data_IF_418456710599
#
_entry.id   IF_418456710599
#
_cell.length_a   1.000
_cell.length_b   1.000
_cell.length_c   1.000
_cell.angle_alpha   90.00
_cell.angle_beta   90.00
_cell.angle_gamma   90.00
#
_symmetry.space_group_name_H-M   'P 1'
#
loop_
_entity.id
_entity.type
_entity.pdbx_description
1 polymer ?
#
# COMPACT_ATOMS: atom_id res chain seq x y z
N UNK A 1 -10.13 -11.40 12.27
CA UNK A 1 -10.82 -13.08 12.50
C UNK A 1 -10.93 -13.30 11.02
N UNK A 2 -10.60 -14.57 10.23
CA UNK A 2 -10.41 -14.57 9.21
C UNK A 2 -11.68 -15.91 9.01
N UNK A 3 -12.65 -15.90 7.70
CA UNK A 3 -13.46 -16.37 7.55
C UNK A 3 -13.04 -17.97 6.81
N UNK A 4 -13.63 -19.39 7.12
CA UNK A 4 -13.48 -20.30 6.73
C UNK A 4 -14.10 -20.87 5.31
N UNK A 5 -14.82 -19.59 4.88
CA UNK A 5 -15.60 -19.77 3.72
C UNK A 5 -14.99 -19.55 2.32
N UNK A 6 -15.60 -20.37 1.27
CA UNK A 6 -14.79 -20.27 0.22
C UNK A 6 -15.85 -19.53 -0.59
N UNK A 7 -15.52 -19.14 -1.68
CA UNK A 7 -16.12 -18.34 -2.83
C UNK A 7 -16.47 -19.16 -3.20
N UNK A 8 -17.90 -19.45 -4.15
CA UNK A 8 -18.64 -20.41 -4.83
C UNK A 8 -18.41 -19.73 -6.45
N UNK A 9 -17.94 -20.63 -7.39
CA UNK A 9 -18.08 -19.62 -8.54
C UNK A 9 -19.83 -19.36 -8.87
N UNK A 10 -19.81 -18.20 -8.95
CA UNK A 10 -21.12 -17.34 -8.87
C UNK A 10 -21.84 -17.54 -10.44
N UNK A 11 -20.96 -17.37 -11.20
CA UNK A 11 -20.80 -17.27 -12.92
C UNK A 11 -20.80 -15.33 -13.08
N UNK A 12 -20.53 -14.84 -11.77
CA UNK A 12 -20.52 -13.36 -11.66
C UNK A 12 -19.28 -13.01 -12.60
N UNK A 13 -19.55 -12.10 -13.56
CA UNK A 13 -17.79 -11.34 -14.41
C UNK A 13 -17.38 -10.70 -13.85
N UNK A 14 -16.12 -10.37 -13.43
CA UNK A 14 -15.27 -9.52 -13.12
C UNK A 14 -13.71 -9.06 -13.70
N UNK A 15 -13.63 -7.71 -13.62
CA UNK A 15 -12.66 -7.21 -14.88
C UNK A 15 -11.49 -7.51 -14.31
N UNK A 16 -10.06 -7.44 -14.96
CA UNK A 16 -8.91 -7.84 -14.64
C UNK A 16 -8.43 -6.13 -15.34
N UNK A 17 -7.49 -5.55 -14.48
CA UNK A 17 -6.31 -4.32 -14.69
C UNK A 17 -7.61 -2.97 -14.59
N UNK A 18 -8.58 -3.34 -14.27
CA UNK A 18 -9.51 -2.01 -14.17
C UNK A 18 -9.44 -0.79 -12.92
N UNK A 19 -9.62 0.00 -12.93
CA UNK A 19 -9.63 0.77 -11.47
C UNK A 19 -10.30 -0.24 -10.62
N UNK A 20 -10.22 -0.06 -9.42
CA UNK A 20 -11.21 -1.00 -8.32
C UNK A 20 -11.16 0.10 -7.13
N UNK A 21 -11.75 0.27 -6.15
CA UNK A 21 -12.39 0.99 -4.83
C UNK A 21 -11.90 -0.14 -4.12
N UNK A 22 -11.53 0.58 -2.86
CA UNK A 22 -11.08 -0.69 -1.86
C UNK A 22 -10.85 0.01 -0.86
N UNK A 23 -12.03 0.08 0.12
CA UNK A 23 -11.37 1.07 1.66
C UNK A 23 -11.90 2.99 1.59
N UNK A 24 -12.34 3.02 0.23
CA UNK A 24 -12.72 4.44 -0.25
C UNK A 24 -11.28 5.00 -0.90
N UNK A 25 -10.39 3.88 -1.26
CA UNK A 25 -9.26 4.06 -2.04
C UNK A 25 -9.39 4.09 -3.26
N UNK A 26 -9.02 4.16 -4.04
CA UNK A 26 -9.08 3.79 -6.20
C UNK A 26 -7.74 3.44 -6.02
N UNK A 27 -7.78 2.09 -6.85
CA UNK A 27 -6.33 1.29 -7.16
C UNK A 27 -6.34 1.27 -8.35
N UNK A 28 -5.45 1.33 -9.27
CA UNK A 28 -5.67 1.35 -10.76
C UNK A 28 -3.90 0.71 -11.14
N UNK A 29 -4.29 -0.08 -12.06
CA UNK A 29 -2.99 -0.70 -12.82
C UNK A 29 -1.58 -0.17 -12.82
N UNK A 30 -0.74 -0.45 -12.16
CA UNK A 30 0.52 0.30 -12.16
C UNK A 30 0.89 1.05 -10.94
N UNK A 31 -0.05 1.31 -9.93
CA UNK A 31 0.33 1.88 -8.95
C UNK A 31 1.03 1.24 -8.15
N UNK A 32 2.10 1.46 -7.21
CA UNK A 32 2.40 1.07 -5.92
C UNK A 32 1.72 0.78 -4.91
N UNK A 33 1.97 -0.15 -4.01
CA UNK A 33 1.20 -0.60 -2.75
C UNK A 33 2.46 -1.12 -1.78
N UNK A 34 2.24 -0.24 -0.44
CA UNK A 34 2.49 -1.10 0.51
C UNK A 34 1.64 -1.11 1.84
N UNK A 35 2.11 -2.66 2.33
CA UNK A 35 1.15 -2.65 3.26
C UNK A 35 2.19 -3.57 4.41
N UNK A 36 1.88 -2.84 5.76
CA UNK A 36 2.44 -3.13 7.06
C UNK A 36 1.10 -3.48 7.96
N UNK A 37 1.72 -3.59 9.09
CA UNK A 37 0.48 -3.64 10.36
C UNK A 37 -0.38 -2.31 10.56
N UNK A 38 0.11 -1.33 10.00
CA UNK A 38 -0.52 -0.11 10.30
C UNK A 38 -1.72 -0.09 9.43
N UNK A 39 -1.14 -0.41 8.06
CA UNK A 39 -2.40 -0.28 6.99
C UNK A 39 -1.63 -0.51 5.49
N UNK A 40 -2.16 0.15 4.34
CA UNK A 40 -2.46 0.05 3.44
C UNK A 40 -1.63 1.12 3.00
N UNK A 41 -0.58 1.41 2.02
CA UNK A 41 -0.44 2.38 1.95
C UNK A 41 -0.37 2.78 0.03
N UNK A 42 -1.05 3.68 -1.07
CA UNK A 42 -1.01 3.39 -2.18
C UNK A 42 0.09 4.57 -2.83
N UNK A 43 0.90 4.78 -3.95
CA UNK A 43 1.17 5.80 -4.44
C UNK A 43 1.46 5.57 -6.14
N UNK A 44 1.16 6.54 -6.70
CA UNK A 44 1.31 6.61 -8.41
C UNK A 44 2.99 6.64 -9.18
N UNK A 45 2.96 6.25 -9.30
CA UNK A 45 4.21 5.86 -10.34
C UNK A 45 5.15 7.14 -10.86
N UNK A 46 4.54 8.20 -11.20
CA UNK A 46 5.11 9.29 -11.05
C UNK A 46 6.10 10.06 -9.86
N UNK A 47 5.44 9.58 -8.24
CA UNK A 47 6.07 10.26 -7.38
C UNK A 47 7.12 9.28 -6.96
N UNK A 48 7.33 8.26 -7.30
CA UNK A 48 8.17 6.94 -7.14
C UNK A 48 9.20 7.53 -6.31
N UNK A 49 10.30 7.83 -6.64
CA UNK A 49 11.65 8.34 -6.69
C UNK A 49 11.65 9.49 -5.81
N UNK A 50 10.88 10.85 -5.44
CA UNK A 50 10.87 11.92 -4.56
C UNK A 50 10.44 10.82 -3.10
N UNK A 51 9.06 10.47 -3.02
CA UNK A 51 8.51 9.63 -1.99
C UNK A 51 9.75 8.42 -1.65
N UNK A 52 10.40 7.71 -1.75
CA UNK A 52 11.33 7.19 -1.92
C UNK A 52 12.69 7.97 -1.13
N UNK A 53 13.44 8.95 -2.18
CA UNK A 53 14.34 9.71 -1.23
C UNK A 53 14.12 9.84 0.27
N UNK A 54 12.84 10.71 0.16
CA UNK A 54 12.20 11.48 1.66
C UNK A 54 11.70 10.26 2.54
N UNK A 55 11.52 8.74 1.82
CA UNK A 55 11.19 7.91 2.95
C UNK A 55 12.42 7.47 3.74
N UNK A 56 13.30 7.50 2.86
CA UNK A 56 15.02 7.49 3.42
C UNK A 56 15.43 8.10 4.54
N UNK A 57 15.46 9.23 4.00
CA UNK A 57 16.02 10.78 4.71
C UNK A 57 15.04 10.63 5.99
N UNK A 58 13.65 10.51 6.47
CA UNK A 58 12.92 9.77 7.30
C UNK A 58 13.88 9.11 8.27
N UNK A 59 13.98 7.86 7.40
CA UNK A 59 14.33 6.27 8.26
C UNK A 59 15.48 7.03 8.96
N UNK A 60 16.33 7.44 8.28
CA UNK A 60 18.26 7.85 8.63
C UNK A 60 17.96 9.02 10.39
N UNK A 61 16.69 10.00 9.85
CA UNK A 61 16.62 10.86 10.98
C UNK A 61 16.23 10.32 12.09
N UNK A 62 14.89 9.56 12.11
CA UNK A 62 14.35 8.75 12.79
C UNK A 62 15.79 7.69 14.24
N UNK A 63 16.28 7.10 13.43
CA UNK A 63 17.28 6.31 13.98
C UNK A 63 18.34 7.29 14.93
N UNK A 64 18.90 8.08 14.22
CA UNK A 64 19.55 9.12 14.74
C UNK A 64 19.10 9.57 15.99
N UNK A 65 17.49 10.33 15.97
CA UNK A 65 17.15 10.26 16.96
C UNK A 65 16.89 9.57 18.49
N UNK A 66 16.59 8.15 17.64
CA UNK A 66 16.72 7.03 18.40
C UNK A 66 18.07 6.45 19.60
N UNK A 67 19.36 6.67 18.55
CA UNK A 67 20.35 6.76 19.43
C UNK A 67 20.62 7.80 20.27
N UNK A 68 19.87 9.34 20.07
CA UNK A 68 20.17 9.85 21.21
C UNK A 68 19.62 10.55 22.33
N UNK A 69 18.52 9.69 22.08
CA UNK A 69 17.60 9.49 23.36
C UNK A 69 17.60 8.59 24.46
N UNK A 70 18.65 7.78 24.30
CA UNK A 70 19.56 6.90 25.04
C UNK A 70 20.70 7.02 25.79
#
# INVERSE_FOLDING_TARGET
MVSPKTTRNLKLEGEVNTPVSVGGVVFESGDYIIADQDGIYKFNHLNYKILMERAIEKEKTEKSRRLVNY
#
